data_IF_516398545436
#
_entry.id   IF_516398545436
#
_cell.length_a   1.000
_cell.length_b   1.000
_cell.length_c   1.000
_cell.angle_alpha   90.00
_cell.angle_beta   90.00
_cell.angle_gamma   90.00
#
_symmetry.space_group_name_H-M   'P 1'
#
loop_
_entity.id
_entity.type
_entity.pdbx_description
1 polymer ?
#
# COMPACT_ATOMS: atom_id res chain seq x y z
N UNK A 1 -4.21 -29.84 -16.88
CA UNK A 1 -4.53 -30.18 -15.19
C UNK A 1 -4.37 -28.87 -14.34
N UNK A 2 -3.17 -28.07 -13.83
CA UNK A 2 -2.98 -26.85 -13.08
C UNK A 2 -4.03 -25.97 -13.50
N UNK A 3 -4.16 -25.60 -14.55
CA UNK A 3 -5.40 -24.20 -14.32
C UNK A 3 -6.60 -24.61 -13.80
N UNK A 4 -7.13 -26.18 -13.73
CA UNK A 4 -8.50 -25.90 -12.91
C UNK A 4 -8.10 -25.92 -11.63
N UNK A 5 -7.39 -26.34 -10.78
CA UNK A 5 -6.61 -26.20 -9.48
C UNK A 5 -6.78 -24.56 -9.48
N UNK A 6 -5.86 -23.46 -10.02
CA UNK A 6 -6.37 -21.97 -9.68
C UNK A 6 -7.65 -21.93 -9.10
N UNK A 7 -8.03 -21.51 -10.39
CA UNK A 7 -10.16 -21.56 -10.12
C UNK A 7 -10.69 -22.21 -9.21
N UNK A 8 -10.38 -23.53 -8.99
CA UNK A 8 -11.18 -23.71 -7.52
C UNK A 8 -10.49 -23.39 -6.70
N UNK A 9 -9.49 -23.11 -6.44
CA UNK A 9 -8.76 -22.72 -5.18
C UNK A 9 -9.67 -21.08 -5.18
N UNK A 10 -9.36 -20.29 -5.90
CA UNK A 10 -10.03 -19.00 -5.82
C UNK A 10 -11.57 -19.13 -5.42
N UNK A 11 -12.11 -20.45 -5.88
CA UNK A 11 -13.81 -20.39 -5.58
C UNK A 11 -14.04 -20.98 -4.12
N UNK A 12 -13.03 -21.59 -3.85
CA UNK A 12 -12.93 -21.91 -2.31
C UNK A 12 -12.50 -21.02 -0.68
N UNK A 13 -11.70 -20.31 -1.81
CA UNK A 13 -11.08 -18.75 -0.98
C UNK A 13 -12.36 -18.15 -0.84
N UNK A 14 -13.16 -17.19 -1.80
CA UNK A 14 -14.14 -16.88 -1.77
C UNK A 14 -15.46 -17.28 -1.42
N UNK A 15 -15.70 -18.38 -1.28
CA UNK A 15 -16.65 -19.24 -0.68
C UNK A 15 -16.44 -19.03 1.34
N UNK A 16 -15.02 -19.58 1.32
CA UNK A 16 -15.00 -19.50 2.91
C UNK A 16 -14.83 -18.15 3.35
N UNK A 17 -14.17 -17.25 3.02
CA UNK A 17 -14.66 -15.53 2.92
C UNK A 17 -15.87 -14.77 2.92
N UNK A 18 -16.62 -15.45 2.40
CA UNK A 18 -18.09 -15.16 2.43
C UNK A 18 -18.47 -15.70 3.28
N UNK A 19 -18.34 -16.91 3.81
CA UNK A 19 -18.81 -17.67 5.32
C UNK A 19 -18.05 -16.71 6.52
N UNK A 20 -16.70 -16.37 6.78
CA UNK A 20 -16.39 -15.61 7.57
C UNK A 20 -16.89 -14.64 7.71
N UNK A 21 -17.19 -13.60 6.68
CA UNK A 21 -17.84 -12.40 6.91
C UNK A 21 -19.20 -12.65 7.55
N UNK A 22 -19.90 -13.57 6.77
CA UNK A 22 -21.06 -13.30 7.12
C UNK A 22 -21.28 -14.13 8.47
N UNK A 23 -20.61 -14.89 9.24
CA UNK A 23 -20.77 -15.95 10.46
C UNK A 23 -20.11 -14.66 11.61
N UNK A 24 -18.83 -14.21 11.51
CA UNK A 24 -18.11 -13.81 12.32
C UNK A 24 -18.03 -12.15 12.48
N UNK A 25 -17.72 -11.96 10.83
CA UNK A 25 -16.77 -10.48 10.58
C UNK A 25 -18.39 -9.07 10.99
N UNK A 26 -19.70 -10.43 10.56
CA UNK A 26 -20.82 -9.36 10.68
C UNK A 26 -21.18 -8.53 12.06
N UNK A 27 -20.86 -9.46 13.03
CA UNK A 27 -21.05 -9.31 14.61
C UNK A 27 -20.05 -8.83 15.27
N UNK A 28 -18.31 -8.65 14.88
CA UNK A 28 -17.33 -8.03 15.18
C UNK A 28 -17.42 -6.73 15.33
N UNK A 29 -17.05 -6.04 16.61
CA UNK A 29 -16.93 -4.89 16.31
C UNK A 29 -15.57 -4.22 15.27
N UNK A 30 -16.00 -3.32 14.50
CA UNK A 30 -15.31 -2.45 13.48
C UNK A 30 -14.41 -2.01 13.76
N UNK A 31 -13.40 -1.84 15.07
CA UNK A 31 -12.48 -0.87 15.64
C UNK A 31 -11.66 -0.99 15.09
N UNK A 32 -10.41 -0.03 15.24
CA UNK A 32 -8.66 -0.05 15.25
C UNK A 32 -9.02 0.58 13.24
N UNK A 33 -7.11 0.34 13.22
CA UNK A 33 -7.05 0.82 12.02
C UNK A 33 -7.19 -0.54 10.77
N UNK A 34 -7.28 0.17 9.36
CA UNK A 34 -7.38 -0.64 8.47
C UNK A 34 -6.53 0.17 7.40
N UNK A 35 -5.06 -0.65 7.37
CA UNK A 35 -4.07 0.16 6.55
C UNK A 35 -4.14 -0.27 5.17
N UNK A 36 -4.51 0.38 4.20
CA UNK A 36 -4.72 0.42 2.48
C UNK A 36 -3.65 0.29 2.02
N UNK A 37 -3.07 -0.55 1.40
CA UNK A 37 -1.48 -0.58 0.47
C UNK A 37 -1.56 -0.36 -0.76
N UNK A 38 -0.88 0.61 -1.19
CA UNK A 38 -1.11 0.97 -2.77
C UNK A 38 0.07 0.90 -3.53
N UNK A 39 0.75 0.38 -4.23
CA UNK A 39 2.06 0.34 -5.00
C UNK A 39 2.18 1.26 -6.18
N UNK A 40 1.56 0.86 -6.88
CA UNK A 40 1.86 1.33 -8.59
C UNK A 40 0.40 2.46 -9.00
N UNK A 41 0.22 3.50 -9.88
CA UNK A 41 -0.66 4.23 -10.54
C UNK A 41 -0.70 4.46 -11.71
N UNK A 42 -1.49 4.28 -13.01
CA UNK A 42 -1.93 5.06 -14.05
C UNK A 42 -1.68 3.37 -15.09
N UNK A 43 -0.44 3.60 -15.33
CA UNK A 43 0.21 2.41 -16.27
C UNK A 43 0.38 1.58 -15.91
N UNK A 44 0.31 0.11 -15.91
CA UNK A 44 0.67 -1.01 -15.61
C UNK A 44 2.45 -0.71 -16.11
N UNK A 45 3.08 -1.20 -15.05
CA UNK A 45 4.37 -1.72 -15.25
C UNK A 45 4.41 -2.86 -15.90
N UNK A 46 6.19 -2.92 -16.64
CA UNK A 46 6.04 -3.68 -17.02
C UNK A 46 6.73 -5.26 -16.58
N UNK A 47 6.80 -5.16 -15.51
CA UNK A 47 7.02 -6.11 -14.86
C UNK A 47 5.68 -6.57 -13.83
N UNK A 48 4.84 -5.59 -14.24
CA UNK A 48 3.89 -6.17 -13.06
C UNK A 48 2.72 -7.33 -13.00
N UNK A 49 3.73 -8.54 -12.69
CA UNK A 49 2.75 -10.05 -12.54
C UNK A 49 1.82 -10.28 -11.72
N UNK A 50 1.82 -8.83 -10.36
CA UNK A 50 0.73 -9.45 -9.44
C UNK A 50 -0.27 -8.21 -9.45
N UNK A 51 -0.55 -7.48 -10.66
CA UNK A 51 -1.56 -6.61 -10.83
C UNK A 51 -1.89 -5.64 -9.34
N UNK A 52 -0.73 -5.10 -9.34
CA UNK A 52 -0.11 -3.99 -8.22
C UNK A 52 -0.52 -2.83 -8.57
N UNK A 53 -0.77 -2.54 -10.08
CA UNK A 53 -1.21 -1.36 -10.34
C UNK A 53 -2.41 -1.05 -10.10
N UNK A 54 -2.96 0.42 -10.01
CA UNK A 54 -4.39 1.02 -9.99
C UNK A 54 -4.59 1.88 -11.21
N UNK A 55 -5.58 2.55 -11.46
CA UNK A 55 -5.73 3.48 -12.76
C UNK A 55 -6.05 4.51 -11.68
N UNK A 56 -5.39 5.61 -11.60
CA UNK A 56 -5.41 7.03 -11.06
C UNK A 56 -7.28 7.20 -10.64
N UNK A 57 -7.93 7.22 -11.69
CA UNK A 57 -9.67 7.32 -12.04
C UNK A 57 -9.75 6.10 -10.79
N UNK A 58 -9.28 5.25 -10.67
CA UNK A 58 -10.27 4.23 -9.54
C UNK A 58 -9.37 3.99 -8.43
N UNK A 59 -8.27 4.51 -8.37
CA UNK A 59 -7.60 5.34 -7.10
C UNK A 59 -8.46 6.64 -6.32
N UNK A 60 -8.87 7.36 -7.16
CA UNK A 60 -10.01 8.26 -7.06
C UNK A 60 -10.74 8.05 -6.40
N UNK A 61 -11.82 7.33 -7.16
CA UNK A 61 -13.13 6.67 -6.66
C UNK A 61 -13.08 5.80 -5.17
N UNK A 62 -12.21 5.72 -5.13
CA UNK A 62 -11.82 4.42 -3.84
C UNK A 62 -11.40 6.05 -2.51
N UNK A 63 -10.57 7.11 -2.64
CA UNK A 63 -10.29 8.05 -2.12
C UNK A 63 -11.89 8.67 -1.51
N UNK A 64 -12.47 8.71 -2.77
CA UNK A 64 -13.75 9.76 -2.67
C UNK A 64 -14.73 8.53 -1.82
N UNK A 65 -14.85 7.41 -1.79
CA UNK A 65 -15.67 6.50 -0.93
C UNK A 65 -15.48 6.32 0.60
N UNK A 66 -13.83 6.75 0.88
CA UNK A 66 -12.83 6.32 2.02
C UNK A 66 -13.41 7.64 2.48
N UNK A 67 -13.27 8.80 2.02
CA UNK A 67 -13.69 10.00 2.94
C UNK A 67 -14.56 9.96 2.91
N UNK A 68 -15.84 10.14 2.41
CA UNK A 68 -17.47 10.29 2.97
C UNK A 68 -17.68 8.99 3.94
N UNK A 69 -17.13 8.10 4.32
CA UNK A 69 -17.16 7.32 5.28
C UNK A 69 -16.39 6.59 6.62
N UNK A 70 -14.96 7.02 6.51
CA UNK A 70 -14.26 7.01 7.53
C UNK A 70 -13.11 7.68 7.48
N UNK A 71 -12.81 8.46 8.92
CA UNK A 71 -11.12 8.83 9.07
C UNK A 71 -10.45 8.53 8.44
N UNK A 72 -8.98 9.08 8.61
CA UNK A 72 -8.04 8.98 8.15
C UNK A 72 -6.77 9.30 9.12
N UNK A 73 -6.24 8.62 9.32
CA UNK A 73 -5.26 8.66 10.23
C UNK A 73 -3.69 7.93 10.04
N UNK A 74 -2.63 8.28 10.15
CA UNK A 74 -1.12 7.84 9.70
C UNK A 74 -0.95 6.58 10.55
N UNK A 75 -0.22 5.63 9.72
CA UNK A 75 0.16 4.12 9.74
C UNK A 75 0.18 4.21 11.34
N UNK A 76 1.43 4.99 11.97
CA UNK A 76 1.53 4.57 13.34
C UNK A 76 0.94 5.10 14.33
N UNK A 77 -0.43 5.90 14.15
CA UNK A 77 -0.92 6.48 15.42
C UNK A 77 -2.10 5.32 15.29
N UNK A 78 -2.20 4.54 16.35
CA UNK A 78 -3.09 4.12 17.71
C UNK A 78 -3.98 4.41 18.48
N UNK A 79 -5.12 4.00 17.57
CA UNK A 79 -6.39 4.04 17.80
C UNK A 79 -7.60 2.92 18.04
N UNK A 80 -7.88 2.57 19.36
CA UNK A 80 -8.75 1.14 19.42
C UNK A 80 -10.18 1.12 19.73
N UNK A 81 -10.03 3.02 19.60
CA UNK A 81 -11.71 3.05 20.58
C UNK A 81 -12.60 3.31 19.16
N UNK A 82 -12.14 3.61 17.57
CA UNK A 82 -13.11 3.99 16.33
C UNK A 82 -12.21 3.25 15.28
N UNK A 83 -13.07 2.61 13.94
CA UNK A 83 -12.76 2.41 12.88
C UNK A 83 -12.19 3.75 12.39
N UNK A 84 -10.71 3.61 11.75
CA UNK A 84 -10.22 4.76 10.90
C UNK A 84 -9.37 3.73 9.66
N UNK A 85 -9.00 4.64 8.67
CA UNK A 85 -8.49 4.28 7.58
C UNK A 85 -7.17 4.90 7.77
N UNK A 86 -5.71 3.85 7.40
CA UNK A 86 -4.67 4.76 6.73
C UNK A 86 -4.19 4.11 5.63
N UNK A 87 -3.22 5.10 5.09
CA UNK A 87 -3.33 4.40 3.35
C UNK A 87 -1.30 4.65 3.54
N UNK A 88 -1.11 3.19 3.08
CA UNK A 88 0.55 3.60 2.61
C UNK A 88 0.96 3.21 1.33
N UNK A 89 1.95 3.69 0.32
CA UNK A 89 2.08 3.63 -0.68
C UNK A 89 3.82 2.83 -0.47
N UNK A 90 4.01 1.63 -1.20
CA UNK A 90 4.66 1.16 -1.40
C UNK A 90 6.24 0.61 -2.35
N UNK A 91 7.10 0.53 -2.10
CA UNK A 91 8.30 0.45 -3.43
C UNK A 91 8.64 1.64 -3.67
N UNK A 92 8.26 2.92 -4.01
CA UNK A 92 8.13 4.06 -4.40
C UNK A 92 8.76 4.24 -5.62
N UNK A 93 7.61 3.85 -6.56
CA UNK A 93 7.24 4.27 -8.09
C UNK A 93 7.21 5.45 -8.43
N UNK A 94 7.65 6.42 -9.70
CA UNK A 94 7.94 7.33 -9.73
C UNK A 94 6.36 8.09 -10.49
N UNK A 95 5.33 7.25 -10.16
CA UNK A 95 3.50 7.48 -10.74
C UNK A 95 3.27 7.69 -9.50
N UNK A 96 3.49 6.94 -8.51
CA UNK A 96 3.13 7.43 -6.71
C UNK A 96 2.54 9.50 -6.84
N UNK A 97 3.68 9.77 -7.56
CA UNK A 97 3.43 11.27 -7.35
C UNK A 97 1.84 11.75 -7.42
N UNK A 98 1.48 11.11 -8.60
CA UNK A 98 0.31 11.92 -8.84
C UNK A 98 -0.86 11.20 -7.87
N UNK A 99 -0.80 9.72 -7.21
CA UNK A 99 -1.34 9.59 -5.91
C UNK A 99 -1.16 10.95 -4.49
N UNK A 100 0.13 11.33 -4.62
CA UNK A 100 0.27 11.89 -3.24
C UNK A 100 -0.17 13.22 -3.64
N UNK A 101 -0.14 14.05 -4.87
CA UNK A 101 -0.50 15.12 -5.25
C UNK A 101 -1.97 15.09 -5.05
N UNK A 102 -2.63 13.63 -5.04
CA UNK A 102 -4.15 13.45 -4.93
C UNK A 102 -4.85 13.65 -3.84
N UNK A 103 -3.99 12.95 -2.34
CA UNK A 103 -4.17 12.35 -1.04
C UNK A 103 -3.94 14.44 -0.33
N UNK A 104 -2.75 15.02 -1.30
CA UNK A 104 -2.60 16.39 -0.61
C UNK A 104 -3.33 17.08 -0.61
N UNK A 105 -4.35 16.98 -1.99
CA UNK A 105 -5.45 17.91 -1.95
C UNK A 105 -6.24 17.80 -1.19
N UNK A 106 -6.60 16.84 -0.43
CA UNK A 106 -7.54 16.37 0.43
C UNK A 106 -6.65 16.67 2.06
N UNK A 107 -5.93 16.98 2.12
CA UNK A 107 -4.94 16.65 3.80
C UNK A 107 -4.95 14.83 4.17
N UNK A 108 -5.05 14.33 3.32
CA UNK A 108 -5.00 13.26 4.07
C UNK A 108 -3.61 12.75 4.20
N UNK A 109 -3.58 11.90 5.07
CA UNK A 109 -2.50 11.27 5.58
C UNK A 109 -1.82 9.88 4.85
N UNK A 110 -0.79 10.02 4.23
CA UNK A 110 0.14 8.49 3.83
C UNK A 110 1.09 8.20 4.29
N UNK A 111 1.39 7.00 4.39
CA UNK A 111 2.82 6.97 4.53
C UNK A 111 3.30 6.30 3.27
N UNK A 112 4.37 6.68 2.50
CA UNK A 112 5.29 6.72 1.76
C UNK A 112 6.86 5.52 2.05
N UNK A 113 6.66 4.41 2.03
CA UNK A 113 7.83 3.21 1.52
C UNK A 113 8.61 3.07 0.72
N UNK A 114 10.04 3.61 0.59
CA UNK A 114 10.93 3.59 -0.71
C UNK A 114 12.15 2.58 -0.37
N UNK A 115 11.83 1.77 -1.25
CA UNK A 115 13.00 1.08 -1.72
C UNK A 115 14.09 1.89 -1.86
N UNK A 116 15.43 1.72 -1.26
CA UNK A 116 16.08 2.81 -0.91
C UNK A 116 17.29 2.64 -2.48
N UNK A 117 17.41 1.53 -2.48
CA UNK A 117 18.16 0.67 -3.64
C UNK A 117 17.62 0.91 -5.02
N UNK A 118 16.47 1.10 -5.50
CA UNK A 118 15.82 1.53 -6.47
C UNK A 118 15.58 2.97 -7.29
N UNK A 119 16.22 4.24 -6.16
CA UNK A 119 16.21 5.54 -5.82
C UNK A 119 16.74 6.07 -7.67
N UNK A 120 16.46 6.72 -8.30
CA UNK A 120 17.01 6.77 -9.37
C UNK A 120 16.83 6.21 -10.59
N UNK A 121 16.49 4.89 -10.56
CA UNK A 121 16.08 3.85 -11.22
C UNK A 121 15.42 4.21 -12.43
N UNK A 122 15.28 3.59 -13.27
CA UNK A 122 13.79 3.84 -14.01
C UNK A 122 12.39 3.30 -14.05
N UNK A 123 11.56 4.49 -13.76
CA UNK A 123 10.19 4.05 -13.31
C UNK A 123 9.96 4.32 -11.61
N UNK A 124 11.06 4.46 -11.06
CA UNK A 124 11.56 4.92 -9.67
C UNK A 124 11.52 6.45 -9.27
N UNK A 125 11.39 6.99 -7.87
CA UNK A 125 11.70 8.35 -7.62
C UNK A 125 12.82 8.56 -7.38
N UNK A 126 13.35 10.02 -7.63
CA UNK A 126 15.05 10.26 -7.41
C UNK A 126 14.96 10.66 -6.24
N UNK A 127 16.10 11.11 -5.61
CA UNK A 127 16.79 11.95 -4.30
C UNK A 127 15.69 13.00 -3.90
N UNK A 128 15.38 13.77 -5.73
CA UNK A 128 14.89 15.10 -5.74
C UNK A 128 13.91 15.20 -4.82
N UNK A 129 12.80 14.19 -5.95
CA UNK A 129 11.32 13.69 -5.97
C UNK A 129 11.09 13.89 -4.30
N UNK A 130 12.25 12.31 -3.61
CA UNK A 130 11.78 12.11 -2.26
C UNK A 130 12.18 13.66 -1.54
N UNK A 131 12.84 14.32 -1.72
CA UNK A 131 13.22 15.73 -1.11
C UNK A 131 11.66 16.47 -1.22
N UNK A 132 11.29 16.83 -2.33
CA UNK A 132 10.02 17.66 -2.56
C UNK A 132 8.64 16.86 -2.02
N UNK A 133 8.66 15.64 -1.56
CA UNK A 133 7.44 14.87 -0.84
C UNK A 133 7.40 15.44 0.26
N UNK A 134 9.18 15.12 1.36
CA UNK A 134 9.42 15.75 2.33
C UNK A 134 9.03 16.60 2.83
N UNK A 135 8.71 17.50 1.77
CA UNK A 135 8.05 19.00 2.28
C UNK A 135 6.59 18.85 2.66
N UNK A 136 6.02 17.82 2.22
CA UNK A 136 4.36 18.06 2.35
C UNK A 136 4.31 17.30 3.57
N UNK A 137 3.14 18.29 4.69
CA UNK A 137 3.14 18.14 5.65
C UNK A 137 1.79 16.43 5.82
N UNK A 138 1.21 16.22 4.67
CA UNK A 138 0.56 15.03 4.92
C UNK A 138 1.25 13.73 4.73
N UNK A 139 2.45 13.59 4.19
CA UNK A 139 3.08 12.65 3.94
C UNK A 139 4.18 12.18 4.83
N UNK A 140 4.72 11.05 5.47
CA UNK A 140 5.58 10.60 6.10
C UNK A 140 6.41 9.72 4.89
N UNK A 141 7.77 9.52 5.50
CA UNK A 141 8.37 8.87 4.30
C UNK A 141 9.08 7.74 5.59
N UNK A 142 9.02 6.35 4.63
CA UNK A 142 10.16 5.48 5.51
C UNK A 142 10.66 4.65 4.63
N UNK A 143 11.73 3.55 4.98
CA UNK A 143 12.44 2.44 4.79
C UNK A 143 11.59 1.84 3.86
N UNK A 144 11.52 0.68 2.82
CA UNK A 144 10.92 -0.50 2.24
C UNK A 144 11.90 -1.44 2.13
N UNK A 145 13.56 -1.07 3.10
CA UNK A 145 14.45 -2.05 3.19
C UNK A 145 15.61 -1.40 1.47
N UNK A 146 16.36 -1.69 1.30
CA UNK A 146 17.49 -1.58 0.26
C UNK A 146 17.16 -2.55 -1.01
N UNK A 147 16.78 -3.71 -0.92
CA UNK A 147 16.87 -4.04 -2.25
C UNK A 147 15.72 -4.82 -2.58
N UNK A 148 14.73 -4.56 -1.97
CA UNK A 148 13.05 -5.24 -1.06
C UNK A 148 13.06 -6.77 -1.71
N UNK A 149 14.43 -7.09 -1.18
CA UNK A 149 14.37 -8.81 -1.00
C UNK A 149 13.54 -9.36 0.12
N UNK A 150 12.97 -10.78 -0.25
CA UNK A 150 12.24 -11.41 1.30
C UNK A 150 13.78 -11.83 2.50
N UNK A 151 13.43 -11.01 3.25
CA UNK A 151 14.30 -11.17 4.52
C UNK A 151 14.25 -12.99 4.75
N UNK A 152 13.34 -13.53 4.95
CA UNK A 152 13.11 -15.17 5.49
C UNK A 152 14.75 -16.05 4.23
N UNK A 153 14.62 -15.40 3.26
CA UNK A 153 15.91 -15.75 2.70
C UNK A 153 16.96 -15.24 2.59
N UNK A 154 17.45 -14.33 3.43
CA UNK A 154 18.72 -13.94 3.71
C UNK A 154 19.36 -14.54 4.96
N UNK A 155 20.88 -14.75 4.55
CA UNK A 155 21.23 -14.51 5.95
C UNK A 155 21.35 -13.58 6.93
N UNK A 156 21.61 -13.69 8.35
CA UNK A 156 21.90 -12.52 9.33
C UNK A 156 22.38 -11.03 8.76
N UNK A 157 23.81 -11.02 8.07
CA UNK A 157 24.29 -10.39 7.62
C UNK A 157 23.81 -9.28 6.63
N UNK A 158 23.23 -10.15 5.70
CA UNK A 158 22.54 -9.84 4.64
C UNK A 158 21.03 -8.80 5.27
N UNK A 159 20.20 -9.08 5.99
CA UNK A 159 19.47 -8.92 6.27
C UNK A 159 19.38 -7.55 7.29
N UNK A 160 20.95 -7.56 8.05
CA UNK A 160 21.67 -6.08 8.17
C UNK A 160 21.58 -5.11 7.44
N UNK A 161 22.12 -5.99 6.43
CA UNK A 161 22.79 -4.64 5.19
C UNK A 161 20.83 -4.15 4.60
N UNK A 162 20.19 -5.17 4.62
CA UNK A 162 18.71 -4.61 3.86
C UNK A 162 18.05 -3.64 4.89
N UNK A 163 18.57 -3.54 6.12
CA UNK A 163 17.42 -2.92 7.00
C UNK A 163 18.57 -1.07 7.56
N UNK A 164 19.54 -1.69 7.18
CA UNK A 164 20.77 -0.01 7.55
C UNK A 164 20.11 0.55 6.53
#
# INVERSE_FOLDING_TARGET
MQYNNKKIKQIVKKGLGFLYYYTYKKYSNNLGNRCLIYHAFGSRLKHDSYGISISIADFKKHIDYLRDNYQFKKVHDIADDELYISISIDDGYKCTIDAIDLLSKYDIPVSLFVTVGTLGKDQYLTENDINEISKLSNVTIGSHGFTHRKLSTMTYNEQNIELS
#
